data_IF_632973715005
#
_entry.id   IF_632973715005
#
_cell.length_a   1.000
_cell.length_b   1.000
_cell.length_c   1.000
_cell.angle_alpha   90.00
_cell.angle_beta   90.00
_cell.angle_gamma   90.00
#
_symmetry.space_group_name_H-M   'P 1'
#
loop_
_entity.id
_entity.type
_entity.pdbx_description
1 polymer ?
#
# COMPACT_ATOMS: atom_id res chain seq x y z
N UNK A 1 -5.75 5.65 -2.25
CA UNK A 1 -6.34 5.39 -1.34
C UNK A 1 -5.89 6.15 -0.41
N UNK A 2 -4.83 5.99 0.57
CA UNK A 2 -4.79 6.47 2.17
C UNK A 2 -4.71 8.30 1.54
N UNK A 3 -3.36 8.85 0.18
CA UNK A 3 -3.28 10.12 -0.18
C UNK A 3 -4.69 10.54 -0.26
N UNK A 4 -6.18 9.97 -1.16
CA UNK A 4 -7.51 10.61 -1.12
C UNK A 4 -7.50 10.97 0.55
N UNK A 5 -7.85 10.09 1.66
CA UNK A 5 -8.49 10.27 2.50
C UNK A 5 -7.72 11.59 2.82
N UNK A 6 -6.24 11.65 3.56
CA UNK A 6 -5.72 12.69 3.40
C UNK A 6 -6.20 13.95 2.95
N UNK A 7 -5.98 14.04 1.37
CA UNK A 7 -6.44 15.26 0.99
C UNK A 7 -7.96 15.94 1.81
N UNK A 8 -9.01 14.77 1.28
CA UNK A 8 -10.25 14.64 2.05
C UNK A 8 -10.23 15.70 3.00
N UNK A 9 -9.47 15.71 3.80
CA UNK A 9 -8.79 16.39 5.05
C UNK A 9 -7.88 17.43 5.12
N UNK A 10 -7.71 17.91 3.94
CA UNK A 10 -6.68 19.07 3.72
C UNK A 10 -5.24 18.53 4.58
N UNK A 11 -4.92 17.28 4.18
CA UNK A 11 -3.25 16.88 4.69
C UNK A 11 -2.48 17.04 3.27
N UNK A 12 -1.09 17.05 3.29
CA UNK A 12 -0.54 16.86 2.51
C UNK A 12 -0.30 15.53 2.16
N UNK A 13 0.25 15.14 0.71
CA UNK A 13 1.04 13.87 0.83
C UNK A 13 1.97 12.93 1.33
N UNK A 14 2.20 11.88 1.62
CA UNK A 14 2.63 11.35 2.94
C UNK A 14 4.17 11.39 2.09
N UNK A 15 5.11 11.64 2.84
CA UNK A 15 6.55 11.55 2.75
C UNK A 15 6.81 10.36 3.13
N UNK A 16 7.80 9.52 2.18
CA UNK A 16 8.84 8.61 2.53
C UNK A 16 9.72 8.55 3.84
N UNK A 17 9.66 6.97 4.55
CA UNK A 17 10.59 7.44 5.46
C UNK A 17 11.81 7.96 4.85
N UNK A 18 12.74 8.27 5.82
CA UNK A 18 14.77 8.51 5.81
C UNK A 18 15.37 8.43 6.84
N UNK A 19 16.29 8.26 6.70
CA UNK A 19 17.23 7.10 7.73
C UNK A 19 17.96 8.15 8.28
N UNK A 20 18.07 9.10 7.47
CA UNK A 20 18.95 10.40 8.09
C UNK A 20 18.07 11.41 9.19
N UNK A 21 17.39 11.06 8.88
CA UNK A 21 16.17 12.48 9.80
C UNK A 21 15.24 11.40 10.63
N UNK A 22 14.82 12.31 11.77
CA UNK A 22 14.18 11.49 12.93
C UNK A 22 12.70 10.95 12.38
N UNK A 23 11.98 10.55 13.24
CA UNK A 23 10.54 10.30 12.86
C UNK A 23 9.91 10.96 13.70
N UNK A 24 9.42 12.21 12.69
CA UNK A 24 8.49 13.31 13.72
C UNK A 24 7.14 12.92 13.96
N UNK A 25 6.47 11.94 13.39
CA UNK A 25 5.06 11.58 13.93
C UNK A 25 5.73 10.20 14.51
N UNK A 26 5.33 10.50 16.24
CA UNK A 26 4.96 9.48 17.00
C UNK A 26 3.58 8.60 17.00
N UNK A 27 3.26 7.95 17.96
CA UNK A 27 2.23 7.08 17.60
C UNK A 27 2.00 6.06 19.29
N UNK A 28 0.86 6.26 19.60
CA UNK A 28 0.16 5.79 20.93
C UNK A 28 -0.64 4.98 20.43
N UNK A 29 -0.79 3.64 20.59
CA UNK A 29 -1.07 2.54 19.81
C UNK A 29 -2.96 2.45 20.29
N UNK A 30 -2.82 2.61 21.95
CA UNK A 30 -3.71 2.59 23.03
C UNK A 30 -4.37 1.09 22.53
N UNK A 31 -3.36 -0.08 22.62
CA UNK A 31 -3.80 -1.13 22.65
C UNK A 31 -3.09 -2.16 23.52
N UNK A 32 -3.16 -3.40 23.87
CA UNK A 32 -2.87 -4.13 24.95
C UNK A 32 -2.93 -5.48 24.14
N UNK A 33 -2.15 -6.49 24.11
CA UNK A 33 -1.44 -7.59 23.84
C UNK A 33 -2.26 -8.51 24.56
N UNK A 34 -2.81 -9.98 23.91
CA UNK A 34 -3.52 -10.92 24.70
C UNK A 34 -2.99 -11.49 26.14
N UNK A 35 -1.32 -11.44 26.03
CA UNK A 35 -0.77 -11.55 27.14
C UNK A 35 -0.53 -10.37 28.25
N UNK A 36 -1.46 -9.34 27.82
CA UNK A 36 -1.79 -8.23 29.23
C UNK A 36 -0.78 -7.44 29.26
N UNK A 37 0.36 -7.37 28.26
CA UNK A 37 1.37 -6.23 27.99
C UNK A 37 1.03 -5.04 27.06
N UNK A 38 1.11 -4.09 27.24
CA UNK A 38 0.64 -2.60 26.31
C UNK A 38 1.63 -2.88 24.96
N UNK A 39 1.00 -2.67 23.61
CA UNK A 39 1.87 -2.04 22.49
C UNK A 39 2.65 -0.87 22.58
N UNK A 40 3.92 -0.83 22.37
CA UNK A 40 4.38 0.16 22.60
C UNK A 40 4.21 1.35 21.79
N UNK A 41 4.54 2.27 22.97
CA UNK A 41 4.20 3.73 22.15
C UNK A 41 5.63 4.25 21.38
N UNK A 42 5.84 4.69 20.64
CA UNK A 42 6.63 5.40 19.55
C UNK A 42 6.25 6.59 20.13
N UNK A 43 7.53 7.39 20.78
CA UNK A 43 7.29 9.09 20.64
C UNK A 43 8.44 10.20 19.09
N UNK A 44 7.77 11.09 19.35
CA UNK A 44 8.69 11.60 18.22
C UNK A 44 9.72 12.04 18.34
N UNK A 45 10.83 11.89 17.16
CA UNK A 45 11.85 12.49 17.23
C UNK A 45 13.10 11.32 17.32
N UNK A 46 12.72 9.90 17.24
CA UNK A 46 13.46 8.82 17.21
C UNK A 46 14.40 8.84 15.90
N UNK A 47 15.44 8.54 15.73
CA UNK A 47 16.47 8.41 14.51
C UNK A 47 16.21 6.71 14.58
N UNK A 48 16.12 6.19 13.23
CA UNK A 48 16.52 4.93 12.82
C UNK A 48 17.76 4.15 13.28
N UNK A 49 18.02 3.50 13.78
CA UNK A 49 19.84 2.72 14.57
C UNK A 49 19.85 1.46 13.84
N UNK A 50 21.12 0.34 14.04
CA UNK A 50 20.68 -0.63 13.93
C UNK A 50 20.12 -1.36 15.22
N UNK A 51 19.68 -1.91 15.23
CA UNK A 51 17.99 -3.06 15.80
C UNK A 51 18.85 -4.65 15.95
N UNK A 52 19.25 -5.03 16.48
CA UNK A 52 19.71 -6.75 17.30
C UNK A 52 20.70 -6.86 16.07
N UNK A 53 20.53 -7.92 15.21
CA UNK A 53 21.18 -8.61 14.10
C UNK A 53 20.55 -7.21 12.66
N UNK A 54 19.92 -6.67 12.68
CA UNK A 54 19.79 -5.91 11.46
C UNK A 54 20.47 -4.40 11.75
N UNK A 55 21.45 -4.10 10.62
CA UNK A 55 21.96 -3.42 10.30
C UNK A 55 21.67 -2.41 9.55
N UNK A 56 21.29 -1.10 9.83
CA UNK A 56 20.70 -0.02 8.91
C UNK A 56 21.85 0.07 7.61
N UNK A 57 22.71 0.71 7.65
CA UNK A 57 23.63 0.30 6.52
C UNK A 57 23.37 -1.03 5.54
N UNK A 58 23.00 -2.03 6.01
CA UNK A 58 22.49 -3.18 5.35
C UNK A 58 21.44 -3.45 4.83
N UNK A 59 20.87 -2.40 5.41
CA UNK A 59 19.38 -2.24 4.67
C UNK A 59 19.49 -1.09 3.32
N UNK A 60 20.20 0.28 3.69
CA UNK A 60 20.30 0.57 2.67
C UNK A 60 21.33 0.05 1.25
N UNK A 61 21.94 -0.94 1.76
CA UNK A 61 22.85 -1.23 0.61
C UNK A 61 22.11 -2.31 -0.19
N UNK A 62 20.98 -3.14 0.36
CA UNK A 62 19.53 -3.84 -0.57
C UNK A 62 19.25 -2.67 -1.23
N UNK A 63 18.28 -1.52 -0.41
CA UNK A 63 18.05 -0.36 -1.33
C UNK A 63 18.81 -0.43 -2.82
N UNK A 64 20.26 0.25 -2.41
CA UNK A 64 21.15 0.57 -3.36
C UNK A 64 21.10 -0.60 -4.75
N UNK A 65 21.15 -1.69 -4.02
CA UNK A 65 21.38 -3.03 -4.74
C UNK A 65 20.40 -3.13 -6.29
N UNK A 66 19.25 -2.71 -5.46
CA UNK A 66 17.80 -3.26 -6.10
C UNK A 66 17.97 -1.78 -7.26
N UNK A 67 17.70 -0.64 -6.71
CA UNK A 67 18.07 0.95 -7.14
C UNK A 67 18.81 0.43 -8.68
N UNK A 68 19.97 -0.15 -8.35
CA UNK A 68 21.19 -0.17 -9.33
C UNK A 68 20.96 -1.05 -10.16
N UNK A 69 20.53 -2.01 -10.20
CA UNK A 69 19.53 -3.41 -11.06
C UNK A 69 18.58 -2.72 -11.86
N UNK A 70 17.97 -1.79 -11.01
CA UNK A 70 16.84 -1.34 -12.12
C UNK A 70 17.12 -0.52 -13.09
N UNK A 71 18.16 0.75 -12.93
CA UNK A 71 19.21 1.95 -13.66
C UNK A 71 19.97 1.05 -14.26
N UNK A 72 21.14 0.16 -13.97
CA UNK A 72 21.50 -0.80 -15.17
C UNK A 72 21.03 -1.60 -16.11
N UNK A 73 19.60 -1.88 -15.70
CA UNK A 73 18.52 -2.63 -16.42
C UNK A 73 18.23 -4.03 -16.48
N UNK A 74 18.64 -4.72 -15.26
CA UNK A 74 18.95 -6.16 -15.18
C UNK A 74 18.69 -6.37 -13.73
N UNK A 75 18.28 -7.46 -13.58
CA UNK A 75 18.46 -8.01 -12.27
C UNK A 75 19.27 -9.47 -12.41
N UNK A 76 19.32 -9.83 -11.69
CA UNK A 76 20.64 -11.09 -11.55
C UNK A 76 20.08 -12.24 -10.22
N UNK A 77 19.64 -13.28 -10.54
CA UNK A 77 19.44 -14.23 -9.87
C UNK A 77 20.47 -14.75 -9.28
N UNK A 78 20.01 -15.75 -8.39
CA UNK A 78 21.14 -16.49 -7.66
C UNK A 78 22.21 -17.60 -8.44
N UNK A 79 21.36 -18.21 -10.11
CA UNK A 79 21.83 -18.53 -10.85
C UNK A 79 22.45 -18.05 -12.07
N UNK A 80 22.63 -16.79 -11.55
CA UNK A 80 23.00 -16.18 -12.70
C UNK A 80 22.56 -15.97 -13.66
N UNK A 81 21.30 -16.12 -14.10
CA UNK A 81 20.15 -15.53 -14.96
C UNK A 81 20.05 -14.11 -14.81
N UNK A 82 19.97 -13.37 -16.15
CA UNK A 82 20.16 -11.96 -15.84
C UNK A 82 18.06 -11.84 -16.22
N UNK A 83 17.54 -11.10 -15.54
CA UNK A 83 16.29 -10.46 -15.67
C UNK A 83 16.82 -9.32 -16.53
N UNK A 84 16.12 -9.32 -17.70
CA UNK A 84 16.48 -8.13 -18.70
C UNK A 84 14.89 -6.93 -18.64
N UNK A 85 15.43 -5.96 -17.72
CA UNK A 85 14.27 -4.92 -17.39
C UNK A 85 13.84 -3.72 -18.36
N UNK A 86 14.76 -3.88 -20.03
CA UNK A 86 14.61 -3.05 -21.03
C UNK A 86 13.74 -3.91 -21.90
N UNK A 87 13.89 -5.22 -21.70
CA UNK A 87 12.54 -5.54 -22.66
C UNK A 87 11.14 -5.44 -22.69
N UNK A 88 10.45 -6.27 -23.42
CA UNK A 88 8.71 -5.82 -23.53
C UNK A 88 8.25 -6.60 -21.84
N UNK A 89 9.04 -7.65 -21.40
CA UNK A 89 8.05 -8.08 -20.44
C UNK A 89 8.16 -7.46 -19.17
N UNK A 90 7.24 -7.30 -18.45
CA UNK A 90 6.92 -6.62 -17.41
C UNK A 90 7.22 -7.93 -16.16
N UNK A 91 8.53 -7.06 -15.71
CA UNK A 91 9.37 -7.68 -14.17
C UNK A 91 8.44 -7.21 -12.84
N UNK A 92 7.32 -6.15 -13.02
CA UNK A 92 7.04 -5.70 -11.56
C UNK A 92 6.55 -7.05 -10.36
N UNK A 93 6.14 -7.58 -11.04
CA UNK A 93 5.84 -9.21 -10.03
C UNK A 93 7.35 -9.66 -9.69
N UNK A 94 8.58 -10.25 -10.21
CA UNK A 94 10.27 -10.35 -9.96
C UNK A 94 10.27 -8.88 -8.49
N UNK A 95 9.94 -7.89 -9.42
CA UNK A 95 10.61 -6.58 -8.32
C UNK A 95 9.98 -6.63 -7.15
N UNK A 96 8.17 -7.35 -6.80
CA UNK A 96 7.51 -7.39 -5.60
C UNK A 96 8.36 -8.66 -5.09
N UNK A 97 8.62 -9.91 -5.55
CA UNK A 97 9.32 -10.57 -4.85
C UNK A 97 10.78 -10.55 -3.74
N UNK A 98 11.51 -9.77 -4.98
CA UNK A 98 12.58 -9.17 -4.12
C UNK A 98 12.52 -8.20 -3.17
N UNK A 99 11.24 -7.37 -3.58
CA UNK A 99 11.19 -6.10 -2.22
C UNK A 99 10.72 -6.69 -0.73
N UNK A 100 9.33 -8.05 -1.11
CA UNK A 100 9.69 -8.60 -0.18
C UNK A 100 10.57 -9.21 0.85
N UNK A 101 11.26 -9.89 -0.09
CA UNK A 101 12.27 -11.61 0.54
C UNK A 101 11.31 -12.24 0.45
N UNK A 102 9.94 -12.88 -0.44
CA UNK A 102 9.95 -13.78 -0.06
C UNK A 102 10.38 -14.97 -0.93
N UNK A 103 9.90 -16.30 -1.11
CA UNK A 103 10.10 -17.47 -1.30
C UNK A 103 10.97 -17.49 -2.60
N UNK A 104 9.96 -16.72 -3.63
CA UNK A 104 10.09 -16.40 -5.08
C UNK A 104 11.03 -15.45 -5.53
N UNK A 105 11.80 -14.72 -4.54
CA UNK A 105 12.93 -13.57 -4.71
C UNK A 105 13.61 -14.07 -5.32
N UNK A 106 14.67 -14.22 -6.77
CA UNK A 106 15.23 -14.76 -7.47
C UNK A 106 16.82 -14.84 -6.79
N UNK A 107 17.32 -14.07 -6.10
CA UNK A 107 18.63 -13.85 -5.25
C UNK A 107 18.32 -12.95 -3.55
N UNK A 108 17.21 -13.81 -2.63
CA UNK A 108 17.15 -13.26 -1.61
C UNK A 108 18.48 -13.06 -0.54
N UNK A 109 19.82 -14.03 -0.86
CA UNK A 109 20.94 -12.98 -0.46
C UNK A 109 21.32 -12.04 -0.70
N UNK A 110 21.82 -11.84 -2.06
CA UNK A 110 22.09 -10.55 -2.58
C UNK A 110 20.87 -9.40 -2.80
N UNK A 111 19.87 -9.22 -2.84
CA UNK A 111 18.51 -8.61 -2.78
C UNK A 111 17.94 -8.27 -1.29
N UNK A 112 18.19 -9.06 -0.62
CA UNK A 112 17.63 -9.42 1.05
C UNK A 112 15.60 -9.09 1.26
N UNK A 113 15.40 -8.84 2.06
CA UNK A 113 14.32 -8.95 2.33
C UNK A 113 13.74 -7.34 3.14
N UNK A 114 13.75 -6.73 1.88
CA UNK A 114 13.44 -4.89 1.73
C UNK A 114 12.32 -4.23 2.90
N UNK A 115 11.49 -4.86 2.08
CA UNK A 115 10.12 -4.09 2.87
C UNK A 115 9.90 -5.06 4.38
N UNK A 116 10.17 -5.95 4.67
CA UNK A 116 10.44 -6.39 5.81
C UNK A 116 11.67 -6.19 6.69
N UNK A 117 12.63 -5.49 6.44
CA UNK A 117 13.50 -5.29 7.17
C UNK A 117 12.92 -3.73 7.74
N UNK A 118 12.30 -3.14 6.52
CA UNK A 118 11.98 -1.65 7.15
C UNK A 118 11.05 -1.91 8.45
N UNK A 119 9.84 -2.78 8.28
CA UNK A 119 8.64 -2.99 8.95
C UNK A 119 9.57 -3.32 10.38
N UNK A 120 10.49 -4.37 10.53
CA UNK A 120 11.48 -5.09 11.68
C UNK A 120 12.10 -3.61 12.58
N UNK A 121 12.73 -2.78 11.26
CA UNK A 121 13.62 -1.90 11.81
C UNK A 121 12.95 -0.88 12.37
N UNK A 122 11.91 -0.32 12.21
CA UNK A 122 10.84 0.60 12.93
C UNK A 122 10.04 0.21 14.02
N UNK A 123 9.75 -1.12 13.82
CA UNK A 123 9.06 -2.00 14.87
C UNK A 123 10.40 -1.55 16.16
N UNK A 124 11.07 -2.05 15.79
CA UNK A 124 12.02 -2.31 17.22
C UNK A 124 13.06 -0.85 17.89
N UNK A 125 12.16 0.54 16.50
CA UNK A 125 12.66 1.66 17.02
C UNK A 125 13.25 1.92 18.86
N UNK A 126 12.57 1.38 19.22
CA UNK A 126 12.30 2.53 20.87
C UNK A 126 12.83 1.57 21.80
N UNK A 127 12.91 -0.18 21.49
CA UNK A 127 14.36 -0.88 22.13
C UNK A 127 14.75 -1.39 20.96
N UNK A 128 15.89 -0.55 20.25
CA UNK A 128 16.11 -1.72 19.07
C UNK A 128 17.59 -3.16 19.17
N UNK A 129 17.78 -3.44 20.80
CA UNK A 129 18.49 -4.25 21.23
C UNK A 129 18.06 -5.10 22.43
N UNK A 130 16.82 -4.72 22.55
CA UNK A 130 15.81 -5.47 23.61
C UNK A 130 16.76 -5.31 24.73
N UNK A 131 17.10 -4.44 25.14
CA UNK A 131 18.11 -4.19 26.56
C UNK A 131 16.02 -3.93 27.58
N UNK A 132 15.12 -3.52 26.95
CA UNK A 132 14.36 -3.25 28.06
C UNK A 132 12.98 -4.00 28.10
N UNK A 133 13.26 -5.05 27.51
CA UNK A 133 12.11 -6.26 26.83
C UNK A 133 11.14 -5.59 26.27
N UNK A 134 11.20 -4.27 25.41
CA UNK A 134 10.27 -3.96 24.80
C UNK A 134 9.26 -5.15 23.75
N UNK A 135 8.23 -4.78 23.79
CA UNK A 135 7.48 -6.16 23.23
C UNK A 135 7.31 -5.32 21.70
N UNK A 136 6.98 -6.71 20.51
CA UNK A 136 6.91 -6.15 19.30
C UNK A 136 5.43 -4.81 18.85
N UNK A 137 5.98 -4.34 18.06
CA UNK A 137 5.51 -2.67 17.71
C UNK A 137 3.95 -3.48 16.87
N UNK A 138 3.04 -2.71 16.44
CA UNK A 138 2.12 -2.78 15.82
C UNK A 138 1.95 -2.32 14.65
N UNK A 139 3.36 -2.42 14.28
CA UNK A 139 3.86 -2.15 12.93
C UNK A 139 4.43 -3.69 12.41
N UNK A 140 4.53 -4.67 13.26
CA UNK A 140 5.00 -6.23 12.76
C UNK A 140 3.81 -7.23 12.94
N UNK A 141 2.23 -6.52 13.26
CA UNK A 141 1.59 -7.34 13.21
C UNK A 141 0.41 -6.89 11.93
N UNK A 142 0.21 -7.73 11.49
CA UNK A 142 -0.88 -7.35 9.82
C UNK A 142 -2.32 -6.60 10.35
N UNK A 143 -2.92 -6.99 11.48
CA UNK A 143 -3.98 -6.52 11.73
C UNK A 143 -3.88 -5.32 12.61
N UNK A 144 -2.48 -4.44 12.82
CA UNK A 144 -2.53 -3.58 13.30
C UNK A 144 -1.61 -2.36 12.77
N UNK A 145 -0.78 -2.90 12.13
CA UNK A 145 0.07 -2.24 10.98
C UNK A 145 -0.55 -0.62 10.75
N UNK A 146 -1.27 -1.02 10.12
CA UNK A 146 -2.62 0.00 9.40
C UNK A 146 -2.69 0.99 10.48
N UNK A 147 -2.89 1.00 11.65
CA UNK A 147 -3.02 2.01 12.68
C UNK A 147 -2.46 3.03 12.81
N UNK A 148 -0.54 2.41 12.53
CA UNK A 148 0.52 3.41 12.53
C UNK A 148 0.46 4.32 11.45
N UNK A 149 0.92 5.73 11.53
CA UNK A 149 1.01 6.81 10.56
C UNK A 149 2.49 6.39 9.71
N UNK A 150 3.56 5.48 10.31
CA UNK A 150 4.84 5.55 10.25
C UNK A 150 4.74 4.29 8.82
N UNK A 151 4.04 3.42 9.11
CA UNK A 151 3.85 1.97 7.82
C UNK A 151 3.39 2.74 6.73
N UNK A 152 2.92 3.93 6.70
CA UNK A 152 2.98 4.44 5.16
C UNK A 152 3.36 5.33 4.79
N UNK A 153 4.71 5.37 5.56
CA UNK A 153 5.26 6.04 5.18
C UNK A 153 6.93 4.83 4.79
N UNK A 154 7.06 4.11 5.79
CA UNK A 154 7.47 2.78 4.71
C UNK A 154 7.29 2.58 3.57
N UNK A 155 5.45 2.22 3.51
CA UNK A 155 4.81 1.42 2.10
C UNK A 155 5.19 2.94 0.72
N UNK A 156 4.99 3.88 1.37
CA UNK A 156 5.41 4.97 0.50
C UNK A 156 6.96 4.93 -0.29
N UNK A 157 7.91 4.36 0.58
CA UNK A 157 9.64 4.23 0.30
C UNK A 157 9.50 3.04 -0.34
N UNK A 158 9.08 2.06 -0.25
CA UNK A 158 8.71 0.46 -1.66
C UNK A 158 8.22 0.88 -2.43
N UNK A 159 7.07 1.97 -2.23
CA UNK A 159 6.73 2.35 -3.95
C UNK A 159 7.50 3.56 -4.56
N UNK A 160 7.86 3.66 -3.84
CA UNK A 160 8.79 4.61 -4.93
C UNK A 160 10.04 4.07 -5.55
N UNK A 161 10.49 2.51 -4.97
CA UNK A 161 11.01 2.02 -6.07
C UNK A 161 10.21 1.24 -7.66
N UNK A 162 9.13 0.61 -6.77
CA UNK A 162 8.01 0.48 -8.34
C UNK A 162 7.90 1.55 -9.05
N UNK A 163 7.82 2.97 -8.39
CA UNK A 163 7.88 3.92 -9.52
C UNK A 163 8.65 4.07 -10.18
N UNK A 164 10.23 4.10 -9.96
CA UNK A 164 11.49 4.29 -10.54
C UNK A 164 11.53 2.85 -11.18
N UNK A 165 11.22 1.98 -11.13
CA UNK A 165 11.09 0.50 -12.34
C UNK A 165 9.93 1.33 -13.17
N UNK A 166 9.11 1.36 -13.06
CA UNK A 166 7.85 1.55 -14.43
C UNK A 166 7.85 2.90 -14.83
N UNK A 167 9.12 3.83 -14.78
CA UNK A 167 9.75 5.52 -15.44
C UNK A 167 10.67 4.85 -16.22
N UNK A 168 11.34 3.30 -16.40
CA UNK A 168 12.25 2.95 -17.22
C UNK A 168 11.23 2.44 -18.46
N UNK A 169 9.71 1.35 -18.04
CA UNK A 169 8.94 1.01 -19.30
C UNK A 169 9.14 2.13 -20.34
N UNK A 170 9.03 1.27 -21.62
CA UNK A 170 8.27 2.53 -22.86
C UNK A 170 7.09 3.16 -22.16
N UNK A 171 6.57 3.96 -22.54
CA UNK A 171 5.09 4.26 -22.53
C UNK A 171 3.90 4.45 -23.59
N UNK A 172 3.26 3.59 -22.85
CA UNK A 172 2.19 3.37 -24.17
C UNK A 172 2.15 4.03 -25.33
N UNK A 173 2.30 3.79 -26.46
CA UNK A 173 1.43 4.68 -27.83
C UNK A 173 0.58 4.99 -27.68
N UNK A 174 0.08 5.76 -28.57
CA UNK A 174 -1.42 5.71 -29.26
C UNK A 174 -2.08 4.45 -29.60
N UNK A 175 -1.44 3.75 -30.46
CA UNK A 175 -2.23 2.10 -31.21
C UNK A 175 -1.51 1.43 -29.80
N UNK A 176 -1.11 1.10 -28.68
CA UNK A 176 -1.49 0.39 -27.44
C UNK A 176 -2.55 0.55 -26.73
N UNK A 177 -2.94 1.89 -27.21
CA UNK A 177 -4.40 2.43 -26.05
C UNK A 177 -5.39 2.84 -26.51
N UNK A 178 -5.32 2.40 -28.01
CA UNK A 178 -6.56 2.66 -28.89
C UNK A 178 -7.20 1.30 -29.47
N UNK A 179 -8.77 1.61 -29.30
CA UNK A 179 -9.71 0.80 -29.57
C UNK A 179 -10.36 0.94 -31.06
N UNK A 180 -9.86 0.65 -31.78
CA UNK A 180 -10.50 1.19 -33.12
C UNK A 180 -11.74 0.58 -33.42
N UNK A 181 -12.48 1.21 -33.81
CA UNK A 181 -14.20 2.29 -34.10
C UNK A 181 -14.92 2.01 -33.19
N UNK A 182 -14.38 2.28 -31.39
CA UNK A 182 -15.12 2.38 -30.25
C UNK A 182 -14.54 4.05 -29.86
N UNK A 183 -15.87 4.43 -29.30
CA UNK A 183 -15.43 5.77 -28.91
C UNK A 183 -16.45 5.94 -27.85
N UNK A 184 -16.13 6.25 -26.53
CA UNK A 184 -16.93 6.98 -25.23
C UNK A 184 -17.34 8.30 -25.15
N UNK A 185 -18.60 8.59 -25.75
CA UNK A 185 -18.84 9.79 -25.96
C UNK A 185 -19.64 10.58 -24.64
N UNK A 186 -19.92 10.02 -23.48
CA UNK A 186 -20.31 10.40 -22.70
C UNK A 186 -20.20 9.49 -21.41
N UNK A 187 -19.65 10.24 -20.27
CA UNK A 187 -19.50 9.91 -18.57
C UNK A 187 -20.49 10.51 -17.45
N UNK A 188 -21.65 9.94 -17.07
CA UNK A 188 -22.29 10.68 -16.30
C UNK A 188 -22.43 9.49 -15.21
N UNK A 189 -22.21 10.46 -13.74
CA UNK A 189 -22.55 9.60 -12.11
C UNK A 189 -23.97 10.43 -11.33
N UNK A 190 -24.50 9.31 -10.84
CA UNK A 190 -25.33 9.37 -9.60
C UNK A 190 -23.88 10.61 -8.62
N UNK A 191 -25.12 11.47 -7.54
CA UNK A 191 -24.31 11.70 -6.66
C UNK A 191 -23.68 11.10 -5.66
N UNK A 192 -22.41 11.23 -5.48
CA UNK A 192 -21.76 10.65 -4.85
C UNK A 192 -21.84 10.99 -3.52
N UNK A 193 -22.23 10.21 -2.33
CA UNK A 193 -22.30 10.80 -1.02
C UNK A 193 -21.59 9.90 0.58
N UNK A 194 -20.74 10.07 1.10
CA UNK A 194 -20.42 9.35 2.02
C UNK A 194 -20.76 9.91 3.72
N UNK A 195 -21.06 8.70 3.92
CA UNK A 195 -21.40 9.31 5.94
C UNK A 195 -20.79 8.05 6.50
N UNK A 196 -20.89 8.32 7.94
CA UNK A 196 -20.45 7.67 8.91
C UNK A 196 -21.54 6.78 9.44
N UNK A 197 -21.76 5.33 9.97
CA UNK A 197 -22.79 4.51 10.33
C UNK A 197 -22.04 3.66 11.30
N UNK A 198 -23.07 3.44 12.42
CA UNK A 198 -22.28 2.59 12.95
C UNK A 198 -22.82 1.15 12.55
N UNK A 199 -21.28 0.59 13.32
CA UNK A 199 -20.87 -0.87 12.81
C UNK A 199 -20.78 -1.68 14.35
N UNK A 200 -21.90 -2.96 14.55
CA UNK A 200 -21.82 -3.92 15.47
C UNK A 200 -21.03 -4.86 15.19
N UNK A 201 -20.30 -5.18 16.06
CA UNK A 201 -19.04 -6.92 15.87
C UNK A 201 -18.84 -7.44 17.27
N UNK A 202 -19.09 -8.89 17.25
CA UNK A 202 -18.95 -9.28 19.11
C UNK A 202 -17.59 -9.32 19.14
N UNK A 203 -17.20 -9.56 20.04
CA UNK A 203 -15.98 -9.51 20.88
C UNK A 203 -15.72 -10.67 22.10
N UNK A 204 -16.52 -11.57 22.15
CA UNK A 204 -16.59 -12.75 22.71
C UNK A 204 -15.57 -13.62 23.07
N UNK A 205 -14.84 -13.43 22.31
CA UNK A 205 -12.94 -14.31 21.91
C UNK A 205 -12.25 -13.04 22.61
N UNK A 206 -12.47 -11.91 22.99
CA UNK A 206 -11.68 -11.12 23.60
C UNK A 206 -11.74 -11.31 25.49
N UNK A 207 -12.65 -12.01 25.38
CA UNK A 207 -12.94 -12.27 26.93
C UNK A 207 -12.44 -13.39 27.37
N UNK A 208 -12.42 -13.78 28.49
CA UNK A 208 -11.89 -15.08 29.95
C UNK A 208 -12.72 -15.20 30.48
N UNK A 209 -13.78 -16.44 30.63
CA UNK A 209 -14.90 -16.97 31.20
C UNK A 209 -14.10 -18.08 32.21
N UNK A 210 -14.83 -17.84 33.67
CA UNK A 210 -14.09 -19.19 34.97
C UNK A 210 -14.60 -20.48 34.28
N UNK A 211 -15.92 -20.30 33.61
CA UNK A 211 -16.14 -21.58 32.71
C UNK A 211 -16.71 -21.59 32.05
N UNK A 212 -16.46 -22.51 30.67
CA UNK A 212 -17.14 -21.75 28.91
C UNK A 212 -18.63 -22.03 29.27
N UNK A 213 -19.05 -22.78 30.08
CA UNK A 213 -20.64 -22.12 29.89
C UNK A 213 -21.01 -20.44 30.50
N UNK A 214 -20.32 -20.15 31.11
CA UNK A 214 -20.52 -18.76 31.63
C UNK A 214 -20.60 -17.88 30.41
N UNK A 215 -20.12 -17.89 29.53
CA UNK A 215 -20.07 -17.28 28.30
C UNK A 215 -21.01 -17.77 26.82
N UNK A 216 -21.20 -19.04 26.86
CA UNK A 216 -22.33 -19.36 25.51
C UNK A 216 -23.40 -18.53 25.59
N UNK A 217 -23.94 -18.18 26.78
CA UNK A 217 -25.35 -17.47 26.66
C UNK A 217 -25.14 -16.24 26.42
N UNK A 218 -24.24 -15.19 26.55
CA UNK A 218 -23.98 -13.55 26.39
C UNK A 218 -22.57 -13.54 24.96
N UNK A 219 -23.69 -12.70 24.48
CA UNK A 219 -23.13 -12.07 23.36
C UNK A 219 -22.75 -10.73 23.51
N UNK A 220 -21.38 -10.22 23.81
CA UNK A 220 -20.28 -9.40 24.16
C UNK A 220 -20.51 -8.17 22.65
N UNK A 221 -20.79 -7.55 22.97
CA UNK A 221 -20.37 -6.63 21.36
C UNK A 221 -20.00 -5.15 21.56
N UNK A 222 -18.60 -5.42 20.34
CA UNK A 222 -18.71 -3.77 20.50
C UNK A 222 -18.90 -2.91 19.16
N UNK A 223 -19.29 -1.73 19.18
CA UNK A 223 -20.21 -0.52 18.51
C UNK A 223 -19.17 0.42 17.82
N UNK A 224 -18.65 0.54 16.72
CA UNK A 224 -17.70 1.64 16.12
C UNK A 224 -18.58 2.56 14.84
N UNK A 225 -18.21 3.80 14.99
CA UNK A 225 -18.57 4.44 13.72
C UNK A 225 -17.26 3.69 12.54
N UNK A 226 -18.01 3.52 11.40
CA UNK A 226 -17.51 3.08 9.98
C UNK A 226 -17.86 4.32 8.82
N UNK A 227 -16.92 4.58 8.21
CA UNK A 227 -17.01 5.42 6.54
C UNK A 227 -18.00 4.12 6.11
N UNK A 228 -18.90 5.30 5.32
CA UNK A 228 -19.97 4.27 4.49
C UNK A 228 -20.13 4.98 2.83
N UNK A 229 -20.95 4.84 2.13
CA UNK A 229 -21.34 5.59 1.05
C UNK A 229 -22.72 4.92 0.19
N UNK A 230 -23.47 5.96 0.09
CA UNK A 230 -24.42 5.10 -0.42
C UNK A 230 -24.41 4.74 -1.77
N UNK A 231 -25.13 3.66 -2.61
CA UNK A 231 -24.69 3.22 -3.71
C UNK A 231 -25.54 4.36 -4.86
N UNK A 232 -24.38 4.20 -5.66
CA UNK A 232 -24.77 5.05 -6.83
C UNK A 232 -24.72 4.16 -8.42
N UNK A 233 -25.25 4.85 -9.26
CA UNK A 233 -24.80 4.40 -10.50
C UNK A 233 -23.84 5.44 -11.54
N UNK A 234 -23.32 4.80 -12.15
CA UNK A 234 -22.34 5.43 -13.48
C UNK A 234 -22.76 4.54 -14.88
N UNK A 235 -23.22 5.93 -15.80
CA UNK A 235 -23.99 5.47 -17.16
C UNK A 235 -22.79 5.84 -17.92
N UNK A 236 -21.98 4.97 -18.75
CA UNK A 236 -21.28 5.40 -20.27
C UNK A 236 -21.97 5.37 -21.29
N UNK A 237 -21.63 5.94 -21.63
CA UNK A 237 -22.10 6.32 -23.41
C UNK A 237 -21.47 5.63 -24.49
N UNK A 238 -21.25 4.51 -24.65
CA UNK A 238 -20.31 4.37 -25.70
C UNK A 238 -20.95 3.78 -27.43
N UNK A 239 -20.23 4.33 -28.14
CA UNK A 239 -20.09 4.24 -29.66
C UNK A 239 -19.61 3.13 -30.31
N UNK A 240 -20.07 2.12 -30.59
CA UNK A 240 -18.86 1.31 -31.51
C UNK A 240 -19.73 0.65 -32.69
N UNK A 241 -18.37 0.98 -34.21
CA UNK A 241 -18.52 0.84 -35.30
C UNK A 241 -19.35 -0.71 -35.77
N UNK A 242 -18.40 -1.81 -34.60
CA UNK A 242 -18.38 -2.96 -34.58
C UNK A 242 -19.01 -3.86 -33.76
N UNK A 243 -19.24 -5.19 -33.51
CA UNK A 243 -19.74 -6.05 -32.90
C UNK A 243 -18.13 -6.27 -31.92
N UNK A 244 -17.67 -5.82 -30.64
CA UNK A 244 -16.28 -6.30 -30.40
C UNK A 244 -16.53 -6.58 -28.51
N UNK A 245 -15.85 -7.84 -28.18
CA UNK A 245 -15.43 -7.86 -26.92
C UNK A 245 -14.60 -6.82 -26.12
N UNK A 246 -15.15 -6.08 -25.08
CA UNK A 246 -14.04 -5.26 -24.31
C UNK A 246 -14.47 -5.63 -22.95
N UNK A 247 -13.13 -4.58 -22.49
CA UNK A 247 -12.54 -4.56 -21.00
C UNK A 247 -13.33 -3.00 -20.37
N UNK A 248 -14.22 -2.99 -19.96
CA UNK A 248 -14.50 -1.44 -19.32
C UNK A 248 -13.54 -1.61 -17.56
N UNK A 249 -12.50 -0.54 -17.79
CA UNK A 249 -11.99 -0.26 -16.26
C UNK A 249 -12.27 1.37 -15.85
N UNK A 250 -12.54 1.17 -14.43
CA UNK A 250 -13.15 2.50 -13.89
C UNK A 250 -12.18 2.78 -13.00
N UNK A 251 -11.33 4.13 -12.90
CA UNK A 251 -10.89 4.38 -11.96
C UNK A 251 -11.12 5.51 -11.24
N UNK A 252 -10.88 5.86 -10.00
CA UNK A 252 -11.13 7.24 -9.26
C UNK A 252 -9.76 7.71 -9.13
N UNK A 253 -9.17 8.98 -8.78
CA UNK A 253 -8.17 9.79 -8.65
C UNK A 253 -8.55 10.82 -7.87
N UNK A 254 -7.72 11.88 -7.52
CA UNK A 254 -7.65 13.40 -7.06
C UNK A 254 -7.68 14.05 -8.42
N UNK A 255 -8.30 15.17 -8.00
CA UNK A 255 -8.30 16.36 -9.49
C UNK A 255 -7.39 17.44 -9.23
N UNK A 256 -7.19 17.73 -7.63
CA UNK A 256 -5.95 19.00 -7.09
C UNK A 256 -5.40 18.13 -5.99
N UNK A 257 -4.17 18.56 -6.26
CA UNK A 257 -3.25 18.39 -4.50
C UNK A 257 -3.88 19.26 -3.52
N UNK A 258 -2.91 18.83 -2.21
CA UNK A 258 -3.44 19.52 -0.96
C UNK A 258 -3.45 21.27 -1.07
N UNK A 259 -2.82 21.80 -1.94
CA UNK A 259 -2.88 23.46 -2.03
C UNK A 259 -3.90 24.08 -3.00
N UNK A 260 -4.43 23.07 -3.77
CA UNK A 260 -5.27 23.33 -4.92
C UNK A 260 -5.33 23.66 -6.31
N UNK A 261 -3.89 22.98 -6.72
CA UNK A 261 -3.13 22.96 -7.54
C UNK A 261 -3.35 21.53 -8.43
N UNK A 262 -3.95 21.76 -10.14
CA UNK A 262 -4.67 20.66 -9.92
C UNK A 262 -3.22 19.80 -10.91
N UNK A 263 -3.66 18.44 -10.47
CA UNK A 263 -2.39 17.67 -10.82
C UNK A 263 -2.36 17.39 -12.54
N UNK A 264 -1.52 17.38 -13.18
CA UNK A 264 -1.23 16.63 -14.35
C UNK A 264 -1.38 15.10 -14.37
N UNK A 265 -1.49 14.49 -15.88
CA UNK A 265 -2.26 13.33 -16.11
C UNK A 265 -1.27 12.77 -15.20
N UNK A 266 0.51 13.03 -15.64
CA UNK A 266 1.84 11.82 -15.62
C UNK A 266 1.80 12.15 -13.78
N UNK A 267 1.56 13.47 -13.39
CA UNK A 267 0.93 13.99 -11.23
C UNK A 267 0.63 12.37 -11.04
N UNK A 268 -0.87 12.41 -11.55
CA UNK A 268 -2.04 11.76 -10.73
C UNK A 268 -1.92 10.39 -11.44
N UNK A 269 -1.54 9.70 -12.24
CA UNK A 269 -1.68 8.63 -12.86
C UNK A 269 -1.34 7.50 -11.58
N UNK A 270 -0.21 7.78 -10.67
CA UNK A 270 -0.10 7.05 -9.53
C UNK A 270 -1.16 7.15 -8.29
N UNK A 271 -2.36 7.94 -8.09
CA UNK A 271 -3.45 8.09 -7.25
C UNK A 271 -4.37 7.51 -7.87
N UNK A 272 -4.72 7.18 -9.00
CA UNK A 272 -5.94 6.26 -9.05
C UNK A 272 -5.95 5.20 -8.21
N UNK A 273 -7.41 4.61 -8.03
CA UNK A 273 -7.16 3.76 -7.71
C UNK A 273 -8.51 2.83 -8.56
N UNK A 274 -8.49 1.94 -8.68
CA UNK A 274 -9.33 0.73 -9.53
C UNK A 274 -10.73 0.66 -8.59
N UNK A 275 -11.58 1.46 -9.62
CA UNK A 275 -13.15 1.11 -9.03
C UNK A 275 -14.05 0.06 -9.30
N UNK A 276 -13.66 -0.22 -10.12
CA UNK A 276 -14.62 -1.26 -11.30
C UNK A 276 -13.75 -2.12 -12.80
N UNK A 277 -13.85 -3.15 -13.50
CA UNK A 277 -13.65 -3.95 -14.03
C UNK A 277 -14.71 -4.99 -14.72
N UNK A 278 -15.18 -4.94 -15.55
CA UNK A 278 -15.78 -6.28 -16.29
C UNK A 278 -15.74 -6.33 -17.72
N UNK A 279 -16.04 -7.18 -18.24
CA UNK A 279 -15.95 -7.97 -19.65
C UNK A 279 -17.16 -7.24 -20.38
N UNK A 280 -17.72 -6.49 -21.36
CA UNK A 280 -18.47 -5.96 -21.90
C UNK A 280 -18.25 -6.61 -23.14
N UNK A 281 -19.54 -6.81 -24.08
CA UNK A 281 -19.41 -6.79 -25.53
C UNK A 281 -20.39 -5.79 -25.79
N UNK A 282 -19.66 -4.87 -26.66
CA UNK A 282 -20.34 -3.67 -27.43
C UNK A 282 -21.04 -4.32 -28.96
N UNK A 283 -22.24 -3.79 -29.07
CA UNK A 283 -23.07 -4.00 -30.28
C UNK A 283 -22.78 -3.13 -31.04
N UNK A 284 -22.65 -2.86 -32.22
CA UNK A 284 -22.52 -2.15 -33.64
C UNK A 284 -23.88 -1.16 -33.47
N UNK A 285 -23.43 0.24 -33.50
CA UNK A 285 -24.67 1.58 -33.74
C UNK A 285 -23.80 2.72 -34.72
#
# INVERSE_FOLDING_TARGET
KKNSERLSNHLPDIKAIDYNHPVFVGYYPELRMPNGIEAPARPEGIFARNADILYLEEIQNYERRIHDGIDYGFFSAYNYTKYNLKGEEDYTGVLGNILEGNYDSINREFYGAFFRNLISLFGHIVDPVHKYGVPASVLEHPETQLRDPLFYRIAKRVLSIFYHYKSHLKPYSHDDLYLPGVTVEDVTFDKLVTYFDNFDFEINNALTFAKAEDGSDISYVARQYRLNHKPFFYHLKVKSENEVDSVVRVFIGPKYNAYGREYSLDERKQYYVLLDIFNYKLSAV
#
